data_IF_489603191843
#
_entry.id   IF_489603191843
#
_cell.length_a   1.000
_cell.length_b   1.000
_cell.length_c   1.000
_cell.angle_alpha   90.00
_cell.angle_beta   90.00
_cell.angle_gamma   90.00
#
_symmetry.space_group_name_H-M   'P 1'
#
loop_
_entity.id
_entity.type
_entity.pdbx_description
1 polymer ?
#
# COMPACT_ATOMS: atom_id res chain seq x y z
N UNK A 1 6.73 3.25 25.16
CA UNK A 1 5.51 2.52 26.10
C UNK A 1 4.88 1.65 25.14
N UNK A 2 4.78 0.75 25.69
CA UNK A 2 3.94 -0.93 24.78
C UNK A 2 2.40 -0.09 24.90
N UNK A 3 2.18 -0.25 24.38
CA UNK A 3 0.40 -0.13 24.58
C UNK A 3 -0.40 -1.39 24.31
N UNK A 4 -0.94 -2.12 24.92
CA UNK A 4 -1.65 -3.44 24.66
C UNK A 4 -2.64 -3.15 24.02
N UNK A 5 -3.04 -3.98 23.19
CA UNK A 5 -3.67 -3.85 21.58
C UNK A 5 -5.31 -3.35 22.65
N UNK A 6 -5.85 -3.73 23.59
CA UNK A 6 -7.00 -2.45 23.79
C UNK A 6 -6.82 -1.39 24.55
N UNK A 7 -5.85 -1.18 24.48
CA UNK A 7 -5.73 0.91 24.61
C UNK A 7 -4.67 1.61 23.23
N UNK A 8 -4.05 1.06 22.32
CA UNK A 8 -3.86 0.74 21.51
C UNK A 8 -5.15 1.53 20.43
N UNK A 9 -6.48 1.11 20.43
CA UNK A 9 -7.82 1.77 19.84
C UNK A 9 -8.10 3.20 20.58
N UNK A 10 -7.85 2.78 21.52
CA UNK A 10 -8.38 4.09 22.61
C UNK A 10 -7.93 5.31 22.65
N UNK A 11 -6.14 5.13 22.70
CA UNK A 11 -5.19 6.67 22.54
C UNK A 11 -5.43 7.19 21.83
N UNK A 12 -6.25 7.03 20.74
CA UNK A 12 -6.54 7.80 19.18
C UNK A 12 -7.72 8.44 19.58
N UNK A 13 -8.78 8.11 20.05
CA UNK A 13 -10.35 8.37 20.29
C UNK A 13 -10.20 10.09 20.42
N UNK A 14 -9.65 10.59 21.28
CA UNK A 14 -10.10 12.15 21.72
C UNK A 14 -9.79 12.79 20.01
N UNK A 15 -8.83 12.29 19.06
CA UNK A 15 -8.30 12.45 17.88
C UNK A 15 -9.52 12.29 16.56
N UNK A 16 -10.03 10.86 17.03
CA UNK A 16 -11.20 10.97 16.01
C UNK A 16 -12.46 11.39 16.51
N UNK A 17 -12.48 11.57 17.67
CA UNK A 17 -13.75 12.27 18.32
C UNK A 17 -14.32 13.82 17.84
N UNK A 18 -13.35 14.17 17.87
CA UNK A 18 -13.00 15.68 17.56
C UNK A 18 -12.74 16.47 16.55
N UNK A 19 -13.40 16.23 15.61
CA UNK A 19 -12.75 16.45 13.82
C UNK A 19 -12.57 17.74 13.49
N UNK A 20 -13.59 18.98 14.43
CA UNK A 20 -13.66 19.77 14.69
C UNK A 20 -12.26 20.56 14.90
N UNK A 21 -11.80 20.21 16.01
CA UNK A 21 -10.24 20.54 16.26
C UNK A 21 -9.50 19.73 15.61
N UNK A 22 -9.34 18.57 15.05
CA UNK A 22 -8.02 17.98 14.47
C UNK A 22 -8.19 18.05 13.49
N UNK A 23 -7.88 18.50 12.29
CA UNK A 23 -7.72 18.37 10.82
C UNK A 23 -7.67 16.91 10.46
N UNK A 24 -6.44 16.54 11.00
CA UNK A 24 -5.68 15.09 10.46
C UNK A 24 -5.86 14.11 11.85
N UNK A 25 -5.81 12.75 11.72
CA UNK A 25 -5.34 11.95 12.31
C UNK A 25 -4.05 11.08 12.35
N UNK A 26 -3.47 11.11 13.78
CA UNK A 26 -2.19 10.04 13.58
C UNK A 26 -2.15 9.51 14.59
N UNK A 27 -1.88 8.33 13.93
CA UNK A 27 -1.96 6.41 14.35
C UNK A 27 -0.95 6.22 14.66
N UNK A 28 -0.51 5.07 15.70
CA UNK A 28 0.81 4.49 15.91
C UNK A 28 0.41 2.96 15.91
N UNK A 29 0.53 2.19 15.12
CA UNK A 29 0.65 0.95 14.77
C UNK A 29 1.96 0.01 15.54
N UNK A 30 1.43 -0.92 16.27
CA UNK A 30 2.42 -1.61 16.65
C UNK A 30 3.24 -2.16 16.37
N UNK A 31 4.80 -3.11 16.39
CA UNK A 31 5.53 -3.77 15.82
C UNK A 31 5.23 -5.12 15.61
N UNK A 32 4.13 -5.18 16.65
CA UNK A 32 4.24 -7.26 16.32
C UNK A 32 2.91 -6.92 14.98
N UNK A 33 2.38 -5.87 14.52
CA UNK A 33 1.56 -6.07 13.45
C UNK A 33 2.28 -5.94 12.27
N UNK A 34 2.51 -7.56 11.48
CA UNK A 34 3.10 -7.36 10.41
C UNK A 34 2.28 -8.26 9.08
N UNK A 35 2.36 -7.97 7.74
CA UNK A 35 1.42 -8.74 7.00
C UNK A 35 0.23 -8.04 6.87
N UNK A 36 -0.39 -8.65 6.58
CA UNK A 36 -2.04 -8.99 6.58
C UNK A 36 -2.35 -7.88 8.00
N UNK A 37 -2.57 -8.68 9.25
CA UNK A 37 -2.35 -8.26 10.39
C UNK A 37 -2.35 -6.44 10.43
N UNK A 38 -0.86 -6.02 9.88
CA UNK A 38 -1.02 -4.69 9.61
C UNK A 38 -1.90 -3.82 8.83
N UNK A 39 -2.54 -4.61 7.56
CA UNK A 39 -3.11 -4.24 6.76
C UNK A 39 -4.54 -4.27 7.24
N UNK A 40 -5.01 -4.69 8.07
CA UNK A 40 -6.43 -5.12 9.00
C UNK A 40 -6.71 -3.83 9.40
N UNK A 41 -5.68 -3.84 10.49
CA UNK A 41 -5.18 -2.62 11.50
C UNK A 41 -5.67 -1.20 10.81
N UNK A 42 -4.75 -0.82 9.80
CA UNK A 42 -5.04 0.60 8.94
C UNK A 42 -6.13 0.27 8.50
N UNK A 43 -7.06 -0.88 7.30
CA UNK A 43 -8.60 -0.75 7.48
C UNK A 43 -9.27 -0.07 8.26
N UNK A 44 -9.27 -0.65 9.62
CA UNK A 44 -9.96 -0.46 10.17
C UNK A 44 -9.87 0.89 11.19
N UNK A 45 -8.65 1.58 11.34
CA UNK A 45 -8.61 2.95 11.75
C UNK A 45 -9.12 3.59 10.64
N UNK A 46 -8.81 3.71 9.06
CA UNK A 46 -9.59 4.26 7.94
C UNK A 46 -10.83 4.28 8.31
N UNK A 47 -12.07 3.07 8.23
CA UNK A 47 -13.09 3.21 8.64
C UNK A 47 -13.74 4.03 9.69
N UNK A 48 -13.18 4.42 10.67
CA UNK A 48 -13.15 5.69 11.42
C UNK A 48 -13.62 7.14 11.01
N UNK A 49 -12.61 7.14 9.95
CA UNK A 49 -12.85 8.65 9.64
C UNK A 49 -13.82 8.65 8.40
N UNK A 50 -14.45 7.36 7.81
CA UNK A 50 -15.35 7.39 6.35
C UNK A 50 -16.53 8.27 6.31
N UNK A 51 -16.88 8.53 7.97
CA UNK A 51 -18.00 9.80 7.72
C UNK A 51 -18.11 11.29 7.35
N UNK A 52 -16.22 11.49 7.75
CA UNK A 52 -15.57 13.03 7.74
C UNK A 52 -14.22 12.38 7.10
N UNK A 53 -14.02 12.25 6.29
CA UNK A 53 -12.76 12.19 5.08
C UNK A 53 -11.92 13.37 5.89
N UNK A 54 -10.56 12.74 6.26
CA UNK A 54 -9.17 13.53 6.63
C UNK A 54 -8.22 12.68 6.68
N UNK A 55 -6.78 13.41 6.09
CA UNK A 55 -5.81 12.87 6.75
C UNK A 55 -5.38 11.49 7.69
N UNK A 56 -4.98 10.37 7.62
CA UNK A 56 -4.69 9.29 8.65
C UNK A 56 -3.50 9.11 8.28
N UNK A 57 -2.84 9.39 9.12
CA UNK A 57 -1.19 9.23 9.36
C UNK A 57 -0.92 7.98 9.90
N UNK A 58 -0.18 7.05 9.68
CA UNK A 58 0.60 6.23 10.34
C UNK A 58 2.21 6.59 10.27
N UNK A 59 2.81 7.00 11.43
CA UNK A 59 4.00 7.37 11.48
C UNK A 59 4.80 6.96 12.11
N UNK A 60 4.91 5.71 13.11
CA UNK A 60 5.91 4.78 13.27
C UNK A 60 6.18 3.81 12.56
N UNK A 61 7.31 3.55 11.53
CA UNK A 61 7.51 2.16 10.70
C UNK A 61 8.98 1.97 11.63
N UNK A 62 8.63 0.87 12.34
CA UNK A 62 10.00 0.60 12.89
C UNK A 62 10.43 -0.78 11.46
N UNK A 63 11.81 -1.48 12.06
CA UNK A 63 12.37 -2.26 11.23
C UNK A 63 13.68 -2.20 10.75
N UNK A 64 14.65 -2.50 11.49
CA UNK A 64 16.06 -2.56 11.02
C UNK A 64 16.76 -3.68 11.45
N UNK A 65 18.01 -4.08 10.57
CA UNK A 65 18.51 -5.05 10.57
C UNK A 65 18.69 -5.71 11.99
N UNK A 66 18.98 -4.61 13.26
CA UNK A 66 19.25 -5.16 14.39
C UNK A 66 18.38 -5.90 14.75
N UNK A 67 16.95 -6.34 14.28
CA UNK A 67 16.32 -7.40 14.41
C UNK A 67 15.54 -7.15 16.05
N UNK A 68 15.76 -6.15 16.74
CA UNK A 68 14.87 -5.85 17.73
C UNK A 68 13.74 -5.20 18.04
N UNK A 69 13.53 -4.46 16.56
CA UNK A 69 11.82 -3.63 16.21
C UNK A 69 11.47 -4.38 15.12
N UNK A 70 12.24 -5.21 14.33
CA UNK A 70 12.29 -6.06 12.68
C UNK A 70 13.14 -5.81 11.99
N UNK A 71 12.99 -6.32 11.08
CA UNK A 71 13.88 -6.28 9.96
C UNK A 71 14.06 -5.31 9.37
N UNK A 72 14.57 -5.30 8.07
CA UNK A 72 14.59 -4.01 7.25
C UNK A 72 13.46 -4.79 6.10
N UNK A 73 13.42 -5.76 5.84
CA UNK A 73 11.55 -5.96 5.14
C UNK A 73 10.59 -5.94 6.17
N UNK A 74 10.59 -5.81 7.02
CA UNK A 74 9.52 -5.44 8.02
C UNK A 74 8.96 -3.57 7.87
N UNK A 75 10.15 -3.15 7.68
CA UNK A 75 10.00 -1.49 7.85
C UNK A 75 9.79 -1.20 6.04
N UNK A 76 10.17 -1.69 5.42
CA UNK A 76 9.55 -2.20 3.41
C UNK A 76 8.13 -2.18 3.55
N UNK A 77 7.87 -3.46 3.89
CA UNK A 77 6.86 -3.96 3.71
C UNK A 77 5.40 -2.84 4.23
N UNK A 78 5.83 -2.03 5.67
CA UNK A 78 4.88 -1.65 6.14
C UNK A 78 4.61 -0.25 5.69
N UNK A 79 5.79 0.14 4.99
CA UNK A 79 5.75 1.99 4.46
C UNK A 79 5.05 1.64 3.49
N UNK A 80 5.34 0.63 2.48
CA UNK A 80 4.14 0.41 1.56
C UNK A 80 3.24 0.06 1.58
N UNK A 81 2.74 -1.07 2.50
CA UNK A 81 1.34 -0.97 2.64
C UNK A 81 0.65 -0.02 3.45
N UNK A 82 1.26 0.76 4.09
CA UNK A 82 0.95 2.23 4.27
C UNK A 82 0.44 2.99 3.31
N UNK A 83 0.94 3.40 2.01
CA UNK A 83 0.78 4.09 1.14
C UNK A 83 -0.35 3.19 0.34
N UNK A 84 -0.54 2.00 -0.03
CA UNK A 84 -1.67 0.89 -0.61
C UNK A 84 -2.75 1.11 0.65
N UNK A 85 -2.70 1.12 1.77
CA UNK A 85 -3.44 1.30 2.93
C UNK A 85 -4.17 2.87 2.82
N UNK A 86 -4.12 3.87 1.67
CA UNK A 86 -4.57 4.99 1.85
C UNK A 86 -4.25 5.79 3.04
N UNK A 87 -2.98 5.53 3.27
CA UNK A 87 -2.64 6.38 4.97
C UNK A 87 -2.02 7.62 3.90
N UNK A 88 -2.18 8.90 4.60
CA UNK A 88 -1.89 10.60 4.38
C UNK A 88 -0.54 10.23 3.84
N UNK A 89 0.54 9.79 4.85
CA UNK A 89 1.69 9.50 5.08
C UNK A 89 2.23 8.67 5.83
N UNK A 90 3.22 8.67 5.52
CA UNK A 90 4.30 7.07 5.82
C UNK A 90 5.35 7.65 6.15
N UNK A 91 6.35 7.27 7.02
CA UNK A 91 7.58 7.74 7.31
C UNK A 91 8.77 6.38 8.39
N UNK A 92 9.76 6.05 7.59
CA UNK A 92 10.94 5.51 8.38
C UNK A 92 11.35 5.95 9.79
N UNK A 93 10.86 5.25 10.75
CA UNK A 93 11.37 5.29 11.99
C UNK A 93 13.27 5.72 12.14
N UNK A 94 13.80 6.36 12.99
CA UNK A 94 15.20 6.96 12.97
C UNK A 94 16.13 5.64 12.77
N UNK A 95 17.60 5.81 12.77
CA UNK A 95 18.54 4.41 12.08
C UNK A 95 18.43 3.63 13.35
N UNK A 96 18.09 4.03 14.64
CA UNK A 96 18.39 2.68 15.88
C UNK A 96 17.03 2.44 16.44
N UNK A 97 16.35 2.58 15.32
CA UNK A 97 15.20 1.53 15.74
C UNK A 97 14.16 1.57 14.23
N UNK A 98 14.84 1.79 12.99
CA UNK A 98 14.15 1.76 11.87
C UNK A 98 15.20 1.98 10.64
N UNK A 99 14.60 2.07 9.34
CA UNK A 99 15.55 2.28 8.38
C UNK A 99 16.07 3.48 8.37
N UNK A 100 15.54 4.62 9.06
CA UNK A 100 16.40 5.93 9.35
C UNK A 100 15.75 6.41 7.84
N UNK A 101 17.02 7.17 7.02
CA UNK A 101 16.80 7.46 5.75
C UNK A 101 18.46 6.97 4.87
N UNK A 102 18.18 5.82 5.27
CA UNK A 102 19.76 4.59 4.12
C UNK A 102 18.81 4.51 2.85
N UNK A 103 19.88 3.55 2.18
CA UNK A 103 19.76 3.60 0.66
C UNK A 103 18.18 3.14 0.37
N UNK A 104 18.14 2.15 1.07
CA UNK A 104 16.93 1.23 0.79
C UNK A 104 15.54 2.26 1.23
N UNK A 105 15.59 2.56 2.45
CA UNK A 105 14.25 3.68 3.20
C UNK A 105 14.30 4.38 1.36
N UNK A 106 15.59 5.68 1.01
CA UNK A 106 15.49 6.40 -0.12
C UNK A 106 15.11 5.98 -1.40
N UNK A 107 15.05 4.55 -1.46
CA UNK A 107 14.69 4.14 -3.06
C UNK A 107 13.27 3.64 -2.74
N UNK A 108 12.62 3.12 -1.57
CA UNK A 108 11.45 2.96 -1.31
C UNK A 108 10.27 4.40 -1.35
N UNK A 109 11.20 5.44 -0.82
CA UNK A 109 10.31 6.40 -0.88
C UNK A 109 10.07 7.27 -2.11
N UNK A 110 11.38 6.83 -3.13
CA UNK A 110 11.38 7.45 -4.45
C UNK A 110 10.15 6.60 -5.41
N UNK A 111 10.47 5.47 -4.90
CA UNK A 111 9.62 4.46 -5.53
C UNK A 111 8.36 4.46 -5.44
N UNK A 112 7.70 4.78 -4.06
CA UNK A 112 6.46 5.39 -3.63
C UNK A 112 5.81 6.51 -4.36
N UNK A 113 6.90 7.67 -4.53
CA UNK A 113 6.38 8.86 -5.37
C UNK A 113 6.04 8.73 -6.94
N UNK A 114 7.26 7.96 -7.42
CA UNK A 114 6.95 7.38 -9.00
C UNK A 114 6.11 6.56 -9.12
N UNK A 115 5.46 5.72 -8.09
CA UNK A 115 4.46 5.17 -8.25
C UNK A 115 2.72 6.34 -8.32
N UNK A 116 2.93 7.37 -7.14
CA UNK A 116 2.17 8.08 -6.80
C UNK A 116 1.84 9.17 -7.79
N UNK A 117 2.83 9.36 -8.38
CA UNK A 117 2.75 10.58 -9.46
C UNK A 117 2.36 10.02 -10.75
N UNK A 118 1.76 8.85 -10.81
CA UNK A 118 1.60 8.23 -12.22
C UNK A 118 0.06 7.66 -12.07
N UNK A 119 -0.85 8.25 -10.57
CA UNK A 119 -1.74 7.93 -10.82
C UNK A 119 -2.85 9.00 -10.08
N UNK A 120 -4.03 8.95 -10.27
CA UNK A 120 -4.82 9.86 -9.61
C UNK A 120 -5.34 9.56 -7.91
N UNK A 121 -4.45 9.53 -7.42
CA UNK A 121 -4.70 9.66 -5.83
C UNK A 121 -6.03 9.99 -4.69
N UNK A 122 -6.56 10.64 -5.44
CA UNK A 122 -7.94 11.31 -5.11
C UNK A 122 -8.80 10.28 -5.56
N UNK A 123 -8.97 10.23 -6.51
CA UNK A 123 -9.81 9.21 -7.49
C UNK A 123 -9.64 7.67 -6.54
N UNK A 124 -8.71 6.95 -6.30
CA UNK A 124 -8.38 5.83 -5.74
C UNK A 124 -8.35 5.43 -4.28
N UNK A 125 -8.36 4.29 -3.75
CA UNK A 125 -9.18 3.69 -2.30
C UNK A 125 -8.12 2.44 -2.61
N UNK A 126 -8.04 1.80 -1.27
CA UNK A 126 -7.15 0.53 -1.37
C UNK A 126 -8.89 -0.59 -1.81
N UNK A 127 -8.05 -1.39 -2.46
CA UNK A 127 -9.02 -2.37 -3.26
C UNK A 127 -8.66 -3.72 -3.23
N UNK A 128 -8.18 -4.41 -2.10
CA UNK A 128 -7.94 -5.85 -2.11
C UNK A 128 -9.07 -6.79 -2.57
N UNK A 129 -10.08 -6.28 -2.45
CA UNK A 129 -10.93 -7.27 -2.91
C UNK A 129 -11.32 -7.52 -4.57
N UNK A 130 -10.22 -6.51 -5.34
CA UNK A 130 -9.88 -6.59 -6.72
C UNK A 130 -9.07 -8.26 -7.28
N UNK A 131 -8.41 -8.43 -5.92
CA UNK A 131 -7.58 -8.93 -6.21
C UNK A 131 -7.97 -10.56 -5.60
N UNK A 132 -7.77 -11.66 -7.02
CA UNK A 132 -8.49 -13.22 -6.86
C UNK A 132 -6.46 -13.98 -6.56
N UNK A 133 -7.39 -15.41 -6.28
CA UNK A 133 -5.86 -16.46 -5.66
C UNK A 133 -4.93 -15.82 -5.14
N UNK A 134 -5.37 -14.75 -3.96
CA UNK A 134 -4.33 -13.97 -3.16
C UNK A 134 -4.24 -14.53 -1.77
N UNK A 135 -3.03 -15.12 -1.37
CA UNK A 135 -2.71 -15.29 -0.07
C UNK A 135 -2.64 -14.46 1.18
N UNK A 136 -2.72 -14.23 2.24
CA UNK A 136 -2.37 -12.98 3.00
C UNK A 136 -0.85 -12.67 3.08
N UNK A 137 -1.27 -11.67 2.88
CA UNK A 137 0.26 -11.14 2.57
C UNK A 137 0.98 -11.11 1.19
N UNK A 138 0.45 -11.34 0.31
CA UNK A 138 1.20 -11.66 -1.02
C UNK A 138 0.81 -10.51 -1.98
N UNK A 139 -0.41 -9.90 -1.75
CA UNK A 139 -0.75 -8.20 -2.75
C UNK A 139 -1.41 -7.63 -2.16
N UNK A 140 -1.25 -6.12 -2.42
CA UNK A 140 -2.01 -5.36 -1.67
C UNK A 140 -2.83 -4.19 -3.23
N UNK A 141 -3.44 -3.77 -2.78
CA UNK A 141 -4.51 -2.79 -4.31
C UNK A 141 -4.70 -1.41 -3.78
N UNK A 142 -4.32 -0.89 -4.56
CA UNK A 142 -4.69 0.68 -4.55
C UNK A 142 -5.13 1.04 -5.64
N UNK A 143 -6.27 1.21 -6.13
CA UNK A 143 -6.72 1.73 -7.02
C UNK A 143 -8.20 2.30 -7.30
N UNK A 144 -8.37 2.83 -8.63
CA UNK A 144 -9.98 3.72 -9.31
C UNK A 144 -10.32 2.12 -9.95
N UNK A 145 -11.40 1.67 -9.75
CA UNK A 145 -11.81 0.61 -10.07
C UNK A 145 -12.33 1.07 -11.60
N UNK A 146 -12.00 0.50 -13.14
CA UNK A 146 -12.61 1.05 -13.96
C UNK A 146 -11.42 2.32 -15.05
N UNK A 147 -10.45 2.32 -14.04
CA UNK A 147 -9.70 3.33 -14.98
C UNK A 147 -8.19 3.08 -14.59
N UNK A 148 -7.97 2.74 -13.37
CA UNK A 148 -6.59 2.56 -12.94
C UNK A 148 -6.30 1.41 -11.09
N UNK A 149 -5.39 0.76 -11.49
CA UNK A 149 -4.92 -0.44 -10.45
C UNK A 149 -3.74 -0.43 -10.07
N UNK A 150 -3.39 0.29 -8.67
CA UNK A 150 -1.22 -0.51 -8.21
C UNK A 150 -1.58 -1.68 -7.07
N UNK A 151 -0.61 -2.37 -7.68
CA UNK A 151 -0.66 -3.68 -6.78
C UNK A 151 0.98 -3.52 -6.70
N UNK A 152 0.90 -4.08 -4.79
CA UNK A 152 2.50 -3.60 -4.36
C UNK A 152 1.92 -5.32 -4.54
N UNK A 153 3.46 -5.83 -4.57
CA UNK A 153 3.73 -7.16 -4.46
C UNK A 153 5.19 -7.23 -3.62
N UNK A 154 4.34 -7.82 -1.39
CA UNK A 154 5.89 -8.15 -0.59
C UNK A 154 7.30 -8.71 -1.52
N UNK A 155 6.99 -9.95 -2.29
CA UNK A 155 7.67 -10.98 -2.17
C UNK A 155 7.80 -11.68 -3.86
N UNK A 156 7.18 -11.01 -4.75
CA UNK A 156 6.80 -11.45 -5.96
C UNK A 156 6.03 -12.51 -6.15
N UNK A 157 5.05 -13.54 -6.19
CA UNK A 157 4.00 -14.03 -6.31
C UNK A 157 3.33 -13.79 -7.65
N UNK A 158 2.20 -14.29 -7.56
CA UNK A 158 1.03 -13.78 -8.75
C UNK A 158 -0.02 -13.70 -8.41
N UNK A 159 -0.99 -12.64 -8.29
CA UNK A 159 -2.75 -13.02 -8.42
C UNK A 159 -3.58 -12.36 -9.55
N UNK A 160 -4.88 -12.23 -9.34
CA UNK A 160 -5.54 -12.04 -10.45
C UNK A 160 -6.15 -10.65 -10.02
N UNK A 161 -6.40 -9.90 -11.12
CA UNK A 161 -6.69 -8.61 -10.96
C UNK A 161 -8.16 -8.48 -11.50
N UNK A 162 -9.11 -8.32 -10.93
CA UNK A 162 -10.76 -8.02 -11.54
C UNK A 162 -10.54 -6.81 -12.49
N UNK A 163 -10.68 -6.94 -13.63
CA UNK A 163 -10.83 -5.92 -14.44
C UNK A 163 -11.85 -5.54 -15.16
N UNK A 164 -13.39 -6.04 -14.49
CA UNK A 164 -14.47 -5.88 -15.44
C UNK A 164 -15.43 -4.73 -14.93
N UNK A 165 -14.35 -3.70 -14.35
CA UNK A 165 -15.30 -2.07 -15.01
C UNK A 165 -14.39 -2.06 -15.71
N UNK A 166 -13.23 -2.27 -16.41
CA UNK A 166 -12.88 -1.57 -17.26
C UNK A 166 -13.81 -1.79 -18.68
N UNK A 167 -13.43 -1.10 -19.63
CA UNK A 167 -14.46 -1.12 -20.92
C UNK A 167 -14.03 -2.23 -21.66
N UNK A 168 -15.30 -3.37 -22.16
CA UNK A 168 -15.09 -4.57 -22.25
C UNK A 168 -14.13 -4.84 -23.79
N UNK A 169 -13.84 -3.56 -24.72
CA UNK A 169 -12.74 -3.61 -25.57
C UNK A 169 -11.46 -2.75 -25.23
N UNK A 170 -11.51 -2.54 -24.11
CA UNK A 170 -10.15 -1.65 -23.75
C UNK A 170 -8.91 -2.40 -23.97
N UNK A 171 -8.07 -2.13 -23.87
CA UNK A 171 -6.61 -2.33 -23.86
C UNK A 171 -6.05 -1.53 -22.78
N UNK A 172 -5.80 -2.45 -21.65
CA UNK A 172 -4.63 -1.65 -20.29
C UNK A 172 -3.46 -1.59 -20.55
N UNK A 173 -2.70 -0.38 -20.21
CA UNK A 173 -0.89 -0.53 -19.44
C UNK A 173 -0.77 -0.98 -18.73
N UNK A 174 0.39 -2.19 -19.04
CA UNK A 174 0.90 -2.78 -17.73
C UNK A 174 2.31 -2.29 -17.14
N UNK A 175 2.83 -1.50 -16.71
CA UNK A 175 3.95 -1.59 -16.37
C UNK A 175 4.97 -1.95 -14.41
N UNK A 176 5.89 -2.64 -14.33
CA UNK A 176 6.55 -2.98 -13.08
C UNK A 176 7.36 -2.12 -13.30
N UNK A 177 7.47 -1.73 -11.42
CA UNK A 177 8.76 -0.96 -10.54
C UNK A 177 9.13 -1.94 -9.96
N UNK A 178 10.63 -2.48 -10.10
CA UNK A 178 10.76 -2.89 -8.86
C UNK A 178 11.16 -1.34 -7.68
N UNK A 179 11.21 -2.06 -6.60
CA UNK A 179 10.86 -0.97 -5.27
C UNK A 179 12.21 -0.32 -4.80
N UNK A 180 13.22 -1.05 -5.23
CA UNK A 180 14.11 -0.97 -5.15
C UNK A 180 15.35 -0.26 -5.81
N UNK A 181 14.72 -0.10 -7.30
CA UNK A 181 15.12 0.02 -8.37
C UNK A 181 14.85 2.13 -8.45
N UNK A 182 13.14 2.10 -8.19
CA UNK A 182 12.49 3.17 -8.61
C UNK A 182 12.72 3.65 -10.07
N UNK A 183 12.66 2.51 -10.68
CA UNK A 183 12.51 2.86 -12.56
C UNK A 183 11.51 1.76 -13.24
N UNK A 184 10.54 2.31 -13.84
CA UNK A 184 9.81 1.47 -14.47
C UNK A 184 10.19 0.74 -15.55
N UNK A 185 9.70 -0.46 -15.58
CA UNK A 185 10.23 -1.28 -16.62
C UNK A 185 9.69 -1.19 -17.63
N UNK A 186 9.82 -1.62 -19.35
CA UNK A 186 9.57 -1.23 -20.01
C UNK A 186 7.41 -1.27 -19.85
N UNK A 187 6.75 -1.38 -20.41
CA UNK A 187 5.26 -0.55 -20.72
C UNK A 187 5.07 -1.82 -21.34
N UNK A 188 3.60 -2.46 -21.24
CA UNK A 188 3.40 -3.59 -21.98
C UNK A 188 1.75 -3.19 -22.42
N UNK A 189 0.86 -3.73 -23.41
CA UNK A 189 -0.22 -3.24 -24.07
C UNK A 189 -0.87 -4.57 -23.40
N UNK A 190 -2.06 -4.62 -23.11
CA UNK A 190 -2.92 -6.23 -22.96
C UNK A 190 -3.79 -5.62 -23.44
N UNK A 191 -4.54 -5.97 -24.22
CA UNK A 191 -5.66 -5.82 -24.81
C UNK A 191 -6.99 -7.13 -23.53
N UNK A 192 -8.01 -6.97 -23.17
CA UNK A 192 -8.98 -7.61 -21.97
C UNK A 192 -9.68 -7.79 -22.87
N UNK A 193 -10.23 -9.46 -22.28
CA UNK A 193 -11.35 -10.37 -22.69
C UNK A 193 -12.36 -9.98 -22.02
N UNK A 194 -13.38 -10.15 -22.71
CA UNK A 194 -14.86 -9.62 -22.25
C UNK A 194 -15.22 -10.67 -21.49
N UNK A 195 -14.74 -12.03 -21.97
CA UNK A 195 -15.49 -13.67 -21.00
C UNK A 195 -14.87 -13.65 -19.90
N UNK A 196 -13.54 -12.90 -19.34
CA UNK A 196 -12.67 -13.38 -18.72
C UNK A 196 -12.07 -12.09 -18.05
N UNK A 197 -12.94 -11.45 -17.02
CA UNK A 197 -12.35 -10.09 -16.49
C UNK A 197 -11.74 -10.14 -15.55
N UNK A 198 -10.40 -10.84 -15.84
CA UNK A 198 -9.45 -11.26 -14.87
C UNK A 198 -8.26 -11.27 -15.19
N UNK A 199 -7.37 -10.63 -15.07
CA UNK A 199 -5.90 -10.23 -15.04
C UNK A 199 -5.04 -10.64 -14.62
N UNK A 200 -4.35 -11.82 -14.49
CA UNK A 200 -3.43 -12.50 -14.32
C UNK A 200 -1.85 -11.07 -13.98
N UNK A 201 -1.61 -11.31 -12.71
CA UNK A 201 -0.96 -10.34 -12.94
C UNK A 201 0.92 -11.33 -11.68
N UNK A 202 2.05 -11.34 -12.61
CA UNK A 202 2.76 -12.15 -12.07
C UNK A 202 4.29 -11.59 -11.91
N UNK A 203 4.43 -11.40 -10.84
CA UNK A 203 6.03 -10.37 -10.64
C UNK A 203 7.02 -10.81 -11.12
N UNK A 204 8.28 -10.16 -11.76
CA UNK A 204 8.59 -10.73 -12.84
C UNK A 204 10.17 -11.67 -11.98
N UNK A 205 9.79 -11.18 -10.28
CA UNK A 205 11.23 -11.94 -9.45
C UNK A 205 10.41 -11.68 -8.23
N UNK A 206 11.29 -12.36 -7.70
CA UNK A 206 11.17 -12.31 -5.73
C UNK A 206 11.65 -10.97 -5.76
N UNK A 207 11.20 -10.30 -4.34
CA UNK A 207 11.54 -9.26 -3.94
C UNK A 207 10.68 -8.14 -4.18
N UNK A 208 10.25 -6.88 -3.59
CA UNK A 208 9.28 -6.18 -4.11
C UNK A 208 9.24 -5.15 -5.23
N UNK A 209 8.13 -5.29 -5.58
CA UNK A 209 7.23 -5.04 -6.55
C UNK A 209 5.84 -3.99 -6.36
N UNK A 210 6.15 -3.55 -7.93
CA UNK A 210 4.80 -2.88 -7.88
C UNK A 210 4.35 -2.95 -9.02
N UNK A 211 3.23 -3.26 -9.74
CA UNK A 211 2.39 -3.40 -10.63
C UNK A 211 1.57 -2.04 -11.26
N UNK A 212 1.31 -1.24 -12.27
CA UNK A 212 0.56 -0.39 -12.07
C UNK A 212 -0.44 -0.75 -13.39
N UNK A 213 -1.55 -0.95 -13.75
CA UNK A 213 -2.36 -1.44 -14.51
C UNK A 213 -3.10 0.06 -14.82
N UNK A 214 -3.27 0.52 -16.15
CA UNK A 214 -4.39 2.00 -16.39
C UNK A 214 -4.71 1.58 -17.96
N UNK A 215 -5.88 2.22 -18.04
CA UNK A 215 -6.98 2.34 -19.29
C UNK A 215 -6.24 2.70 -19.87
N UNK A 216 -6.18 2.82 -21.36
CA UNK A 216 -5.72 3.89 -22.44
C UNK A 216 -7.03 4.82 -23.00
N UNK A 217 -6.61 6.00 -22.74
CA UNK A 217 -6.91 6.87 -22.82
C UNK A 217 -7.25 7.07 -24.58
#
# INVERSE_FOLDING_TARGET
MWDPWDLADRMHDATFDHRDIYSFVDVSQNNHQKGQAHWDNAQKQRARIAEAVRPLNNVKIYGADSGRYGSDRDGIERFCRNVFGGMASARFHRPDSGLGLNLKAQAVIQSMRVVTDAMDLVACAPYNDLLGERDGNEAYCFANPGTEAAVFFPDGGSVTLDVSKFDEDETVEVRWLPVLDSEWKPMRSISLEPVHPQLELTAPGKGYWVVLVQGKD
#
